data_IF_700567716810
#
_entry.id   IF_700567716810
#
_cell.length_a   1.000
_cell.length_b   1.000
_cell.length_c   1.000
_cell.angle_alpha   90.00
_cell.angle_beta   90.00
_cell.angle_gamma   90.00
#
_symmetry.space_group_name_H-M   'P 1'
#
loop_
_entity.id
_entity.type
_entity.pdbx_description
1 polymer ?
#
# COMPACT_ATOMS: atom_id res chain seq x y z
N UNK A 1 72.98 -42.29 -60.02
CA UNK A 1 72.96 -42.13 -58.79
C UNK A 1 72.59 -40.50 -58.44
N UNK A 2 73.06 -39.52 -59.37
CA UNK A 2 73.47 -38.21 -58.90
C UNK A 2 72.28 -37.69 -59.09
N UNK A 3 71.11 -38.02 -60.05
CA UNK A 3 69.83 -37.10 -60.38
C UNK A 3 68.23 -38.26 -59.75
N UNK A 4 68.88 -39.06 -58.90
CA UNK A 4 67.99 -40.06 -58.07
C UNK A 4 67.71 -38.58 -56.92
N UNK A 5 68.68 -38.86 -55.92
CA UNK A 5 69.27 -37.78 -55.03
C UNK A 5 68.92 -36.81 -55.22
N UNK A 6 68.86 -36.23 -56.61
CA UNK A 6 68.14 -34.61 -56.21
C UNK A 6 66.62 -34.88 -56.53
N UNK A 7 66.33 -35.55 -57.27
CA UNK A 7 64.98 -35.47 -56.92
C UNK A 7 64.32 -35.75 -55.89
N UNK A 8 64.74 -37.09 -54.97
CA UNK A 8 64.43 -37.19 -53.65
C UNK A 8 64.74 -36.00 -52.49
N UNK A 9 66.02 -35.12 -53.03
CA UNK A 9 65.99 -33.62 -51.89
C UNK A 9 64.56 -32.50 -51.98
N UNK A 10 64.61 -32.31 -53.53
CA UNK A 10 63.57 -31.96 -54.29
C UNK A 10 61.91 -32.23 -53.73
N UNK A 11 61.73 -33.18 -53.84
CA UNK A 11 60.56 -34.05 -53.52
C UNK A 11 60.12 -33.34 -51.73
N UNK A 12 61.43 -33.77 -51.03
CA UNK A 12 61.55 -33.17 -49.54
C UNK A 12 61.36 -32.31 -49.57
N UNK A 13 61.66 -31.15 -50.24
CA UNK A 13 61.60 -29.60 -49.94
C UNK A 13 60.30 -28.84 -50.48
N UNK A 14 59.10 -29.60 -51.47
CA UNK A 14 57.80 -29.49 -51.69
C UNK A 14 56.85 -29.64 -50.77
N UNK A 15 57.35 -31.22 -50.11
CA UNK A 15 56.75 -31.20 -49.41
C UNK A 15 56.57 -30.04 -47.65
N UNK A 16 57.53 -30.18 -47.20
CA UNK A 16 58.27 -29.04 -46.40
C UNK A 16 57.55 -27.70 -46.69
N UNK A 17 57.79 -27.22 -48.04
CA UNK A 17 56.88 -26.00 -48.37
C UNK A 17 55.04 -26.24 -48.42
N UNK A 18 54.78 -27.42 -48.57
CA UNK A 18 53.27 -27.22 -48.58
C UNK A 18 52.83 -27.66 -47.37
N UNK A 19 54.09 -28.10 -46.69
CA UNK A 19 53.43 -27.98 -45.22
C UNK A 19 53.70 -26.41 -44.24
N UNK A 20 54.77 -26.35 -44.94
CA UNK A 20 54.27 -24.65 -44.15
C UNK A 20 53.46 -23.71 -44.12
N UNK A 21 53.03 -24.11 -45.64
CA UNK A 21 51.54 -23.36 -46.23
C UNK A 21 50.78 -23.22 -46.02
N UNK A 22 50.07 -24.73 -45.47
CA UNK A 22 49.01 -25.08 -44.22
C UNK A 22 49.32 -25.28 -43.47
N UNK A 23 50.28 -24.57 -42.42
CA UNK A 23 50.53 -24.55 -41.15
C UNK A 23 50.06 -22.56 -41.21
N UNK A 24 50.80 -22.04 -42.02
CA UNK A 24 50.49 -20.68 -41.87
C UNK A 24 49.07 -20.37 -42.69
N UNK A 25 48.54 -21.07 -43.15
CA UNK A 25 46.96 -20.90 -43.71
C UNK A 25 46.22 -20.94 -42.64
N UNK A 26 46.86 -22.42 -41.74
CA UNK A 26 45.71 -23.00 -40.45
C UNK A 26 46.23 -21.68 -38.98
N UNK A 27 46.67 -20.96 -38.98
CA UNK A 27 46.87 -20.24 -37.99
C UNK A 27 46.33 -18.80 -38.52
N UNK A 28 46.71 -17.94 -40.17
CA UNK A 28 46.51 -16.91 -40.00
C UNK A 28 45.29 -16.40 -40.95
N UNK A 29 44.56 -17.33 -41.22
CA UNK A 29 42.82 -17.75 -42.07
C UNK A 29 42.00 -18.29 -41.56
N UNK A 30 42.26 -19.83 -40.88
CA UNK A 30 40.94 -20.66 -40.84
C UNK A 30 41.28 -20.66 -39.66
N UNK A 31 41.72 -20.33 -38.22
CA UNK A 31 42.30 -20.27 -36.94
C UNK A 31 40.93 -19.02 -36.82
N UNK A 32 41.42 -17.78 -37.09
CA UNK A 32 40.76 -16.86 -36.89
C UNK A 32 38.98 -16.64 -37.48
N UNK A 33 38.57 -17.46 -38.45
CA UNK A 33 37.57 -17.55 -39.12
C UNK A 33 36.75 -18.11 -38.66
N UNK A 34 37.28 -19.49 -37.64
CA UNK A 34 36.65 -20.05 -36.81
C UNK A 34 36.23 -19.38 -35.60
N UNK A 35 37.10 -18.93 -34.72
CA UNK A 35 36.59 -18.16 -33.77
C UNK A 35 35.83 -17.11 -33.84
N UNK A 36 35.41 -16.31 -34.81
CA UNK A 36 34.80 -15.29 -35.67
C UNK A 36 33.38 -16.11 -35.53
N UNK A 37 33.28 -17.43 -36.45
CA UNK A 37 32.18 -17.95 -36.55
C UNK A 37 31.39 -18.58 -35.13
N UNK A 38 32.51 -18.94 -34.38
CA UNK A 38 31.88 -19.31 -32.54
C UNK A 38 31.01 -18.34 -32.50
N UNK A 39 32.14 -17.00 -32.30
CA UNK A 39 31.23 -15.87 -30.95
C UNK A 39 30.26 -15.56 -31.96
N UNK A 40 30.24 -15.38 -33.47
CA UNK A 40 29.05 -15.22 -33.90
C UNK A 40 27.61 -16.48 -33.78
N UNK A 41 28.12 -17.55 -33.57
CA UNK A 41 27.08 -18.53 -33.05
C UNK A 41 26.71 -18.49 -31.36
N UNK A 42 27.52 -17.85 -30.80
CA UNK A 42 27.05 -17.86 -29.48
C UNK A 42 25.81 -16.49 -29.02
N UNK A 43 26.30 -15.46 -29.68
CA UNK A 43 25.16 -14.29 -30.29
C UNK A 43 24.20 -14.64 -30.34
N UNK A 44 24.15 -15.57 -31.76
CA UNK A 44 22.59 -16.02 -32.52
C UNK A 44 21.84 -16.43 -31.28
N UNK A 45 22.53 -17.67 -30.16
CA UNK A 45 22.56 -18.53 -28.99
C UNK A 45 21.71 -17.26 -28.01
N UNK A 46 21.91 -15.58 -27.93
CA UNK A 46 22.14 -14.99 -27.06
C UNK A 46 22.77 -15.32 -25.90
N UNK A 47 23.73 -15.82 -25.65
CA UNK A 47 24.98 -15.52 -25.30
C UNK A 47 26.31 -14.78 -25.34
N UNK A 48 26.49 -14.01 -24.76
CA UNK A 48 27.25 -12.69 -24.94
C UNK A 48 28.38 -12.88 -24.05
N UNK A 49 28.78 -14.13 -23.38
CA UNK A 49 29.61 -14.08 -22.44
C UNK A 49 30.83 -14.00 -22.51
N UNK A 50 31.22 -14.76 -23.81
CA UNK A 50 32.08 -14.88 -24.31
C UNK A 50 32.87 -14.08 -25.66
N UNK A 51 33.62 -13.10 -25.33
CA UNK A 51 34.21 -12.30 -26.62
C UNK A 51 35.06 -12.86 -27.78
N UNK A 52 34.80 -12.42 -28.39
CA UNK A 52 35.75 -12.87 -29.64
C UNK A 52 37.55 -12.73 -29.37
N UNK A 53 37.99 -13.74 -29.00
CA UNK A 53 39.89 -13.19 -28.72
C UNK A 53 40.22 -13.33 -30.10
N UNK A 54 40.03 -13.19 -31.12
CA UNK A 54 41.23 -12.85 -32.39
C UNK A 54 42.19 -11.64 -32.13
N UNK A 55 43.32 -12.00 -32.45
CA UNK A 55 44.26 -11.13 -31.95
C UNK A 55 45.14 -10.86 -33.52
N UNK A 56 44.23 -10.40 -34.56
CA UNK A 56 45.40 -9.69 -35.59
C UNK A 56 44.73 -7.79 -35.56
N UNK A 57 45.96 -7.58 -36.22
CA UNK A 57 45.69 -6.16 -36.76
C UNK A 57 45.69 -6.04 -38.19
N UNK A 58 45.07 -6.97 -38.90
CA UNK A 58 43.88 -7.46 -39.90
C UNK A 58 42.69 -7.23 -39.94
N UNK A 59 42.08 -7.14 -41.16
CA UNK A 59 40.46 -7.43 -41.34
C UNK A 59 39.96 -8.53 -40.37
N UNK A 60 40.54 -9.18 -39.77
CA UNK A 60 39.78 -10.30 -38.89
C UNK A 60 39.74 -9.48 -37.40
N UNK A 61 40.99 -8.89 -37.26
CA UNK A 61 41.15 -8.17 -36.25
C UNK A 61 39.77 -6.55 -36.22
N UNK A 62 40.06 -6.67 -37.30
CA UNK A 62 38.74 -5.05 -37.24
C UNK A 62 37.26 -5.51 -36.80
N UNK A 63 37.01 -7.25 -37.42
CA UNK A 63 35.85 -7.58 -37.26
C UNK A 63 35.38 -8.40 -36.04
N UNK A 64 36.52 -8.55 -35.80
CA UNK A 64 36.07 -9.39 -33.94
C UNK A 64 35.94 -8.24 -33.01
N UNK A 65 36.61 -7.03 -33.08
CA UNK A 65 35.84 -5.79 -32.56
C UNK A 65 34.68 -5.45 -32.88
N UNK A 66 34.37 -5.13 -33.90
CA UNK A 66 32.84 -5.02 -34.22
C UNK A 66 31.91 -6.06 -34.19
N UNK A 67 32.31 -6.90 -33.50
CA UNK A 67 31.45 -8.34 -33.43
C UNK A 67 31.54 -8.32 -31.74
N UNK A 68 32.41 -8.02 -30.75
CA UNK A 68 32.09 -7.55 -29.46
C UNK A 68 31.65 -6.44 -29.30
N UNK A 69 31.66 -5.31 -29.90
CA UNK A 69 30.84 -4.38 -29.96
C UNK A 69 29.69 -4.05 -29.91
N UNK A 70 29.16 -5.04 -31.00
CA UNK A 70 27.63 -5.72 -31.40
C UNK A 70 26.99 -6.19 -29.57
N UNK A 71 27.98 -7.40 -29.32
CA UNK A 71 27.41 -8.02 -28.34
C UNK A 71 27.06 -7.17 -26.89
N UNK A 72 28.42 -6.67 -26.91
CA UNK A 72 28.12 -5.65 -25.86
C UNK A 72 26.71 -4.59 -25.88
N UNK A 73 26.32 -3.93 -27.07
CA UNK A 73 25.35 -3.31 -27.42
C UNK A 73 24.07 -4.20 -27.17
N UNK A 74 24.06 -5.21 -27.98
CA UNK A 74 23.36 -6.59 -27.51
C UNK A 74 22.66 -6.78 -26.18
N UNK A 75 23.58 -6.99 -25.57
CA UNK A 75 23.99 -7.04 -23.82
C UNK A 75 22.77 -6.58 -23.33
N UNK A 76 23.57 -5.03 -23.32
CA UNK A 76 23.11 -3.57 -22.67
C UNK A 76 21.59 -3.39 -23.26
N UNK A 77 21.05 -3.87 -24.29
CA UNK A 77 19.43 -3.65 -24.95
C UNK A 77 18.68 -4.68 -24.30
N UNK A 78 19.69 -5.80 -24.13
CA UNK A 78 18.17 -7.01 -23.16
C UNK A 78 18.16 -7.01 -21.85
N UNK A 79 19.36 -6.44 -21.19
CA UNK A 79 19.09 -5.89 -19.81
C UNK A 79 18.48 -4.89 -19.52
N UNK A 80 18.41 -3.52 -20.50
CA UNK A 80 17.17 -2.99 -20.31
C UNK A 80 15.85 -3.04 -20.44
N UNK A 81 16.01 -4.33 -21.07
CA UNK A 81 14.65 -4.87 -21.95
C UNK A 81 13.35 -5.21 -20.56
N UNK A 82 14.49 -6.33 -20.15
CA UNK A 82 14.48 -7.29 -19.15
C UNK A 82 13.93 -6.22 -17.90
N UNK A 83 14.70 -5.43 -17.24
CA UNK A 83 14.27 -4.24 -16.37
C UNK A 83 13.25 -3.64 -16.46
N UNK A 84 12.98 -3.19 -18.25
CA UNK A 84 11.97 -2.37 -18.22
C UNK A 84 10.54 -3.36 -18.35
N UNK A 85 10.33 -4.52 -18.73
CA UNK A 85 9.71 -5.75 -18.44
C UNK A 85 9.21 -5.92 -17.20
N UNK A 86 9.98 -6.55 -16.25
CA UNK A 86 10.12 -6.61 -14.63
C UNK A 86 9.28 -5.26 -14.65
N UNK A 87 9.68 -3.76 -14.68
CA UNK A 87 8.41 -2.80 -14.11
C UNK A 87 7.32 -2.46 -14.70
N UNK A 88 7.13 -3.25 -15.65
CA UNK A 88 5.77 -3.16 -16.60
C UNK A 88 4.93 -4.22 -15.72
N UNK A 89 5.53 -4.99 -15.15
CA UNK A 89 4.66 -6.43 -14.45
C UNK A 89 4.72 -5.86 -13.11
N UNK A 90 5.08 -5.29 -12.30
CA UNK A 90 5.14 -4.82 -11.14
C UNK A 90 3.99 -3.28 -11.05
N UNK A 91 4.25 -2.75 -12.04
CA UNK A 91 2.72 -1.94 -12.64
C UNK A 91 1.49 -2.04 -13.13
N UNK A 92 1.63 -3.08 -13.74
CA UNK A 92 0.54 -4.38 -13.88
C UNK A 92 -0.24 -4.48 -12.63
N UNK A 93 0.25 -5.32 -12.07
CA UNK A 93 0.11 -5.56 -10.72
C UNK A 93 -0.90 -4.75 -10.09
N UNK A 94 0.23 -3.43 -9.90
CA UNK A 94 -0.17 -2.22 -8.57
C UNK A 94 -1.38 -1.93 -9.32
N UNK A 95 -1.57 -1.80 -10.60
CA UNK A 95 -2.82 -1.22 -11.22
C UNK A 95 -4.25 -2.14 -11.08
N UNK A 96 -3.99 -3.82 -10.99
CA UNK A 96 -4.93 -4.66 -10.55
C UNK A 96 -5.33 -4.31 -9.04
N UNK A 97 -4.44 -4.50 -8.32
CA UNK A 97 -4.68 -4.30 -7.17
C UNK A 97 -5.84 -2.99 -6.77
N UNK A 98 -5.19 -2.05 -7.24
CA UNK A 98 -6.13 -0.53 -7.21
C UNK A 98 -7.25 -0.40 -7.63
N UNK A 99 -7.51 -1.39 -9.00
CA UNK A 99 -9.26 -1.50 -9.29
C UNK A 99 -9.89 -2.61 -8.58
N UNK A 100 -9.47 -3.41 -7.72
CA UNK A 100 -10.20 -4.58 -7.33
C UNK A 100 -10.39 -3.64 -5.56
N UNK A 101 -9.95 -2.77 -5.49
CA UNK A 101 -10.12 -2.07 -4.30
C UNK A 101 -11.12 -0.92 -4.94
N UNK A 102 -10.88 -0.05 -5.88
CA UNK A 102 -11.94 0.43 -6.18
C UNK A 102 -13.23 0.21 -6.54
N UNK A 103 -13.44 -0.85 -7.45
CA UNK A 103 -14.53 -2.06 -7.32
C UNK A 103 -15.10 -2.61 -5.80
N UNK A 104 -14.73 -2.66 -4.87
CA UNK A 104 -15.00 -3.02 -3.79
C UNK A 104 -15.89 -1.91 -3.00
N UNK A 105 -14.83 -0.74 -3.06
CA UNK A 105 -15.44 0.66 -2.50
C UNK A 105 -16.91 0.61 -3.03
N UNK A 106 -16.85 0.65 -4.81
CA UNK A 106 -18.37 0.84 -4.97
C UNK A 106 -19.38 -0.54 -4.65
N UNK A 107 -19.34 -1.36 -4.83
CA UNK A 107 -19.67 -2.52 -4.80
C UNK A 107 -20.41 -2.65 -3.43
N UNK A 108 -19.14 -1.86 -2.09
CA UNK A 108 -19.79 -1.98 -0.56
C UNK A 108 -20.92 -0.38 -0.34
N UNK A 109 -20.82 0.34 -1.21
CA UNK A 109 -20.95 1.85 -1.21
C UNK A 109 -22.94 1.35 -1.87
N UNK A 110 -22.69 0.59 -2.79
CA UNK A 110 -24.00 0.11 -3.14
C UNK A 110 -25.06 0.03 -2.18
N UNK A 111 -24.06 -1.42 -2.02
CA UNK A 111 -24.92 -1.93 -0.49
C UNK A 111 -25.29 -1.24 0.79
N UNK A 112 -24.48 -0.37 1.15
CA UNK A 112 -24.50 0.35 2.37
C UNK A 112 -25.74 1.71 1.85
N UNK A 113 -26.11 2.31 0.91
CA UNK A 113 -26.85 3.08 -0.06
C UNK A 113 -28.64 2.00 0.08
N UNK A 114 -28.49 0.83 -0.46
CA UNK A 114 -29.55 0.41 -0.82
C UNK A 114 -30.48 0.35 0.16
N UNK A 115 -29.81 -0.09 1.11
CA UNK A 115 -30.52 -0.61 2.65
C UNK A 115 -31.36 1.02 3.40
N UNK A 116 -30.87 2.12 3.54
CA UNK A 116 -31.37 3.35 3.78
C UNK A 116 -32.88 3.69 2.78
N UNK A 117 -32.29 3.54 1.77
CA UNK A 117 -33.30 3.67 0.38
C UNK A 117 -34.35 2.76 0.81
N UNK A 118 -34.55 1.75 0.60
CA UNK A 118 -35.41 0.86 1.05
C UNK A 118 -36.10 1.10 1.99
N UNK A 119 -35.86 1.62 3.13
CA UNK A 119 -36.32 1.90 4.58
C UNK A 119 -37.13 3.45 4.12
N UNK A 120 -36.24 3.87 3.50
CA UNK A 120 -37.26 5.30 3.00
C UNK A 120 -38.43 5.32 2.24
N UNK A 121 -38.24 4.50 1.17
CA UNK A 121 -39.20 3.75 0.49
C UNK A 121 -40.26 3.52 1.45
N UNK A 122 -40.05 2.01 1.84
CA UNK A 122 -41.32 1.47 2.47
C UNK A 122 -41.82 2.12 3.74
N UNK A 123 -41.44 3.16 4.31
CA UNK A 123 -41.99 4.70 5.06
C UNK A 123 -42.67 5.33 4.33
N UNK A 124 -42.06 6.32 3.27
CA UNK A 124 -42.79 6.57 2.37
C UNK A 124 -44.30 6.35 1.75
N UNK A 125 -43.78 5.10 1.31
CA UNK A 125 -45.11 4.32 0.99
C UNK A 125 -46.23 4.16 1.85
N UNK A 126 -46.26 4.05 3.23
CA UNK A 126 -46.71 4.01 4.17
C UNK A 126 -47.31 4.96 4.47
N UNK A 127 -46.54 6.09 4.82
CA UNK A 127 -47.17 7.98 5.42
C UNK A 127 -48.48 7.71 3.92
N UNK A 128 -49.21 7.34 2.46
CA UNK A 128 -49.78 7.48 1.92
C UNK A 128 -51.18 6.87 2.54
N UNK A 129 -51.03 6.07 2.86
CA UNK A 129 -52.48 5.28 3.32
C UNK A 129 -52.73 5.23 4.74
N UNK A 130 -51.63 6.23 6.10
CA UNK A 130 -51.77 5.76 6.96
C UNK A 130 -52.58 7.07 7.86
N UNK A 131 -53.73 6.53 7.83
CA UNK A 131 -54.78 8.01 9.36
C UNK A 131 -54.37 8.20 10.35
N UNK A 132 -53.43 7.58 10.94
CA UNK A 132 -53.11 8.09 12.53
C UNK A 132 -52.11 8.82 12.30
N UNK A 133 -51.87 10.36 12.91
CA UNK A 133 -51.21 11.21 13.14
C UNK A 133 -49.90 10.57 13.66
N UNK A 134 -49.91 10.10 14.96
CA UNK A 134 -49.23 9.31 16.09
C UNK A 134 -47.63 9.23 14.48
N UNK A 135 -48.25 7.88 14.24
CA UNK A 135 -47.87 6.70 13.14
C UNK A 135 -47.71 7.46 11.86
N UNK A 136 -47.92 8.69 11.60
CA UNK A 136 -47.53 9.52 10.37
C UNK A 136 -45.63 9.86 10.64
N UNK A 137 -46.52 10.96 12.07
CA UNK A 137 -44.95 11.08 12.33
C UNK A 137 -43.92 10.60 12.76
N UNK A 138 -44.15 9.09 13.28
CA UNK A 138 -43.11 8.43 13.43
C UNK A 138 -41.89 8.09 11.60
N UNK A 139 -43.30 7.64 10.77
CA UNK A 139 -42.65 7.29 9.98
C UNK A 139 -41.80 8.36 9.05
N UNK A 140 -42.43 9.91 9.30
CA UNK A 140 -41.71 10.93 9.15
C UNK A 140 -40.13 11.07 9.90
N UNK A 141 -39.93 10.45 10.90
CA UNK A 141 -38.90 10.83 11.67
C UNK A 141 -37.65 9.88 11.04
N UNK A 142 -38.46 8.43 11.14
CA UNK A 142 -37.68 7.59 10.30
C UNK A 142 -36.69 7.73 9.10
N UNK A 143 -37.91 8.87 8.40
CA UNK A 143 -37.51 9.51 6.69
C UNK A 143 -36.31 9.91 7.40
N UNK A 144 -36.38 11.05 7.87
CA UNK A 144 -35.66 11.78 7.98
C UNK A 144 -33.84 11.54 8.73
N UNK A 145 -34.30 10.64 9.93
CA UNK A 145 -33.04 9.90 10.42
C UNK A 145 -32.37 9.01 9.39
N UNK A 146 -32.95 8.57 8.23
CA UNK A 146 -32.02 7.60 7.38
C UNK A 146 -31.93 8.86 6.11
N UNK A 147 -32.23 9.84 5.67
CA UNK A 147 -31.52 10.64 4.83
C UNK A 147 -30.93 11.40 5.51
N UNK A 148 -30.57 11.51 6.48
CA UNK A 148 -29.64 12.69 7.41
C UNK A 148 -28.06 11.54 7.74
N UNK A 149 -28.56 9.97 7.81
CA UNK A 149 -27.82 8.95 7.74
C UNK A 149 -26.84 8.84 6.46
N UNK A 150 -27.57 8.76 4.85
CA UNK A 150 -27.06 9.12 4.34
C UNK A 150 -26.10 10.10 3.52
N UNK A 151 -26.84 11.14 4.23
CA UNK A 151 -25.81 12.40 3.82
C UNK A 151 -24.74 12.33 4.38
N UNK A 152 -24.81 11.92 5.91
CA UNK A 152 -23.42 11.44 6.81
C UNK A 152 -22.69 10.96 5.96
N UNK A 153 -23.02 9.81 5.39
CA UNK A 153 -22.40 8.33 4.50
C UNK A 153 -21.42 9.30 3.59
N UNK A 154 -22.05 9.95 2.83
CA UNK A 154 -21.37 10.62 1.42
C UNK A 154 -20.57 11.64 1.64
N UNK A 155 -20.75 11.90 3.02
CA UNK A 155 -19.55 13.14 3.31
C UNK A 155 -18.55 12.65 3.52
N UNK A 156 -18.78 11.70 4.17
CA UNK A 156 -17.91 11.04 5.03
C UNK A 156 -17.07 10.26 4.02
N UNK A 157 -17.35 9.76 3.02
CA UNK A 157 -16.76 9.23 2.09
C UNK A 157 -15.80 10.24 1.15
N UNK A 158 -16.50 11.37 0.51
CA UNK A 158 -16.06 12.58 0.34
C UNK A 158 -14.78 13.25 0.68
N UNK A 159 -14.86 13.43 1.83
CA UNK A 159 -14.03 13.99 2.95
C UNK A 159 -12.61 13.04 3.03
N UNK A 160 -12.72 11.39 3.07
CA UNK A 160 -12.07 10.22 3.09
C UNK A 160 -11.24 10.52 1.34
N UNK A 161 -11.50 10.50 0.36
CA UNK A 161 -11.48 10.54 -0.87
C UNK A 161 -10.65 12.10 -1.08
N UNK A 162 -11.16 12.79 -0.40
CA UNK A 162 -9.99 13.88 -0.64
C UNK A 162 -9.23 13.78 0.58
N UNK A 163 -9.02 13.34 1.44
CA UNK A 163 -7.50 12.94 2.30
C UNK A 163 -6.50 12.28 1.30
N UNK A 164 -7.02 10.71 0.58
CA UNK A 164 -6.51 10.01 -0.15
C UNK A 164 -5.82 10.68 -0.97
N UNK A 165 -6.10 11.57 -1.88
CA UNK A 165 -5.79 11.70 -3.46
C UNK A 165 -4.95 13.40 -3.21
N UNK A 166 -4.13 13.56 -1.86
CA UNK A 166 -4.07 14.42 -1.02
C UNK A 166 -4.23 16.24 -1.68
N UNK A 167 -5.55 15.86 -1.76
CA UNK A 167 -6.21 17.54 -2.09
C UNK A 167 -6.26 18.24 -0.84
N UNK A 168 -6.46 17.66 0.43
CA UNK A 168 -6.29 17.94 1.74
C UNK A 168 -4.69 18.36 2.07
N UNK A 169 -4.36 19.59 2.11
CA UNK A 169 -3.19 20.10 3.20
C UNK A 169 -3.46 20.52 4.41
N UNK A 170 -2.49 19.58 5.49
CA UNK A 170 -2.71 19.78 7.01
C UNK A 170 -2.14 21.23 7.35
N UNK A 171 -3.33 21.69 7.96
CA UNK A 171 -2.69 23.05 8.65
C UNK A 171 -2.09 22.46 10.31
N UNK A 172 -1.16 22.62 10.30
CA UNK A 172 -0.63 22.01 12.13
C UNK A 172 -0.42 23.30 12.34
N UNK A 173 -1.26 23.36 14.00
CA UNK A 173 -0.80 24.38 14.73
C UNK A 173 -0.32 23.63 16.36
N UNK A 174 -0.07 24.50 17.23
CA UNK A 174 0.62 24.35 18.21
C UNK A 174 -0.55 24.52 19.55
N UNK A 175 -0.95 23.11 20.45
CA UNK A 175 -2.09 23.52 21.18
C UNK A 175 -1.98 22.63 22.52
N UNK A 176 -2.45 22.73 23.43
CA UNK A 176 -2.46 21.80 24.45
C UNK A 176 -3.66 20.67 24.14
N UNK A 177 -2.84 19.00 24.56
CA UNK A 177 -3.50 18.18 23.62
C UNK A 177 -4.39 17.43 25.11
N UNK A 178 -3.79 17.96 26.41
CA UNK A 178 -4.78 17.65 27.36
C UNK A 178 -6.37 18.39 27.42
N UNK A 179 -6.47 19.59 27.30
CA UNK A 179 -7.30 20.69 27.73
C UNK A 179 -8.37 20.06 26.06
N UNK A 180 -7.65 19.57 24.99
CA UNK A 180 -8.54 19.04 23.38
C UNK A 180 -9.20 18.39 24.14
N UNK A 181 -8.00 16.86 24.43
CA UNK A 181 -9.07 15.63 24.79
C UNK A 181 -10.37 15.77 25.58
N UNK A 182 -9.63 16.35 26.78
CA UNK A 182 -11.31 16.69 27.69
C UNK A 182 -12.23 17.19 27.17
N UNK A 183 -12.41 18.30 26.17
CA UNK A 183 -13.17 19.51 25.51
C UNK A 183 -13.67 18.40 24.76
N UNK A 184 -13.19 17.07 23.59
CA UNK A 184 -13.92 16.65 23.17
C UNK A 184 -14.53 15.54 23.69
N UNK A 185 -13.64 14.64 24.63
CA UNK A 185 -14.17 13.49 25.07
C UNK A 185 -15.40 14.09 26.27
N UNK A 186 -15.31 15.38 26.97
CA UNK A 186 -16.38 15.87 27.52
C UNK A 186 -17.88 15.88 26.52
N UNK A 187 -17.42 16.50 25.42
CA UNK A 187 -18.58 16.60 24.23
C UNK A 187 -19.80 15.34 24.19
N UNK A 188 -18.29 14.26 23.85
CA UNK A 188 -19.14 12.72 23.20
C UNK A 188 -19.36 11.89 24.71
N UNK A 189 -19.00 12.04 25.66
CA UNK A 189 -19.16 11.05 26.65
C UNK A 189 -19.95 11.73 27.95
N UNK A 190 -20.23 12.76 27.97
CA UNK A 190 -20.90 13.11 29.18
C UNK A 190 -21.87 14.31 29.28
N UNK A 191 -22.51 14.50 27.64
CA UNK A 191 -23.93 14.77 27.51
C UNK A 191 -24.99 14.08 26.98
N UNK A 192 -24.68 12.67 27.41
CA UNK A 192 -25.14 11.50 26.91
C UNK A 192 -26.46 10.84 27.99
N UNK A 193 -27.39 11.08 27.52
CA UNK A 193 -28.16 10.65 29.17
C UNK A 193 -28.40 9.61 29.57
N UNK A 194 -28.10 8.33 28.72
CA UNK A 194 -28.24 6.74 28.65
C UNK A 194 -26.77 6.24 28.29
N UNK A 195 -25.80 6.70 29.08
CA UNK A 195 -24.86 6.30 29.11
C UNK A 195 -24.18 4.85 30.20
N UNK A 196 -24.25 3.61 29.06
CA UNK A 196 -24.43 2.56 30.50
C UNK A 196 -22.90 2.35 30.07
N UNK A 197 -21.89 2.69 30.87
CA UNK A 197 -20.55 2.64 31.25
C UNK A 197 -20.12 3.38 32.69
N UNK A 198 -18.58 3.08 32.83
CA UNK A 198 -18.09 3.62 33.75
C UNK A 198 -16.88 4.30 32.88
N UNK A 199 -17.02 5.30 33.13
CA UNK A 199 -15.40 6.36 32.23
C UNK A 199 -14.33 6.29 33.09
N UNK A 200 -12.98 6.20 33.21
CA UNK A 200 -12.21 6.59 33.90
C UNK A 200 -10.93 7.20 32.82
N UNK A 201 -10.40 7.91 33.57
CA UNK A 201 -9.50 8.93 32.83
C UNK A 201 -8.02 8.37 33.90
N UNK A 202 -6.83 8.58 32.61
CA UNK A 202 -5.31 8.43 33.13
C UNK A 202 -4.78 9.55 32.30
N UNK A 203 -5.02 10.95 32.29
CA UNK A 203 -4.47 11.90 32.54
C UNK A 203 -3.34 12.60 32.76
N UNK A 204 -2.23 13.44 32.25
CA UNK A 204 -1.25 14.36 32.97
C UNK A 204 -1.52 15.45 33.56
N UNK A 205 -1.39 15.84 34.82
CA UNK A 205 -1.42 16.97 35.63
C UNK A 205 -1.13 18.46 34.95
N UNK A 206 -0.42 18.06 34.06
CA UNK A 206 0.42 19.13 33.54
C UNK A 206 -0.05 19.21 32.22
N UNK A 207 -0.03 20.63 31.38
CA UNK A 207 -0.14 21.10 29.83
C UNK A 207 0.71 20.04 29.03
N UNK A 208 0.64 19.15 27.85
CA UNK A 208 1.18 18.83 27.10
C UNK A 208 1.20 19.21 25.72
N UNK A 209 1.99 20.29 25.04
CA UNK A 209 1.71 20.37 23.86
C UNK A 209 2.24 19.82 22.50
N UNK A 210 1.42 19.90 21.38
CA UNK A 210 1.56 19.01 20.56
C UNK A 210 1.59 20.17 19.16
N UNK A 211 2.04 19.82 17.85
CA UNK A 211 1.85 20.49 16.77
C UNK A 211 1.73 19.40 15.78
N UNK A 212 0.01 19.46 15.50
CA UNK A 212 -0.54 19.11 14.29
C UNK A 212 -1.93 19.53 13.92
N UNK A 213 -2.54 18.69 12.92
CA UNK A 213 -4.39 19.40 12.64
C UNK A 213 -5.05 19.27 13.81
N UNK A 214 -4.97 20.51 14.30
CA UNK A 214 -6.49 20.48 15.61
C UNK A 214 -7.83 19.52 14.63
N UNK A 215 -8.10 20.03 13.81
CA UNK A 215 -9.40 20.13 13.02
C UNK A 215 -9.27 18.08 13.04
N UNK A 216 -8.19 17.85 12.24
CA UNK A 216 -7.91 16.36 11.83
C UNK A 216 -7.76 15.52 13.08
N UNK A 217 -7.33 15.99 14.44
CA UNK A 217 -7.30 15.29 15.41
C UNK A 217 -8.62 14.94 16.07
N UNK A 218 -9.42 16.22 15.91
CA UNK A 218 -10.74 16.04 16.67
C UNK A 218 -11.75 15.32 15.84
N UNK A 219 -11.83 14.74 14.67
CA UNK A 219 -11.92 13.64 13.78
C UNK A 219 -11.69 12.56 14.19
N UNK A 220 -10.40 12.18 14.28
CA UNK A 220 -9.70 10.73 15.08
C UNK A 220 -10.02 10.88 16.51
N UNK A 221 -10.14 11.97 17.25
CA UNK A 221 -10.82 11.43 18.60
C UNK A 221 -12.46 11.15 18.65
N UNK A 222 -13.23 11.72 17.57
CA UNK A 222 -14.66 11.53 17.21
C UNK A 222 -14.52 9.97 16.88
N UNK A 223 -14.17 9.50 15.64
CA UNK A 223 -14.21 8.20 15.44
C UNK A 223 -13.71 7.81 16.57
N UNK A 224 -12.32 7.67 17.48
CA UNK A 224 -12.31 6.91 18.44
C UNK A 224 -12.95 6.49 19.42
N UNK A 225 -13.64 7.60 20.23
CA UNK A 225 -14.18 7.46 21.29
C UNK A 225 -16.04 6.93 20.76
N UNK A 226 -15.90 7.33 19.64
CA UNK A 226 -17.91 6.59 19.06
C UNK A 226 -17.71 5.15 18.64
N UNK A 227 -16.48 4.98 18.25
CA UNK A 227 -16.43 3.36 18.19
C UNK A 227 -16.16 2.95 19.78
N UNK A 228 -15.23 2.99 20.01
CA UNK A 228 -15.10 2.54 21.76
C UNK A 228 -16.41 2.59 22.26
N UNK A 229 -17.46 3.70 22.79
CA UNK A 229 -18.84 3.74 23.33
C UNK A 229 -19.50 2.49 22.64
N UNK A 230 -19.60 2.52 21.25
CA UNK A 230 -19.92 1.97 20.75
C UNK A 230 -20.12 -0.19 20.95
N UNK A 231 -18.83 0.09 21.20
CA UNK A 231 -18.48 -1.94 21.75
C UNK A 231 -18.00 -1.74 23.09
N UNK A 232 -18.59 -0.76 23.47
CA UNK A 232 -18.79 -1.03 24.94
C UNK A 232 -19.56 -1.84 25.81
N UNK A 233 -19.56 -2.95 26.12
CA UNK A 233 -20.41 -3.91 26.95
C UNK A 233 -21.38 -3.15 28.30
N UNK A 234 -22.54 -3.48 28.09
CA UNK A 234 -23.00 -2.29 29.05
C UNK A 234 -22.61 -2.72 30.12
N UNK A 235 -22.52 -1.43 31.17
CA UNK A 235 -21.83 -1.40 32.44
C UNK A 235 -20.66 -1.20 32.37
N UNK A 236 -19.98 -1.63 31.29
CA UNK A 236 -18.02 -1.90 31.16
C UNK A 236 -17.84 -0.42 30.90
N UNK A 237 -16.10 -0.96 31.47
CA UNK A 237 -15.05 0.19 31.71
C UNK A 237 -15.11 1.07 30.18
N UNK A 238 -14.55 2.12 30.05
CA UNK A 238 -14.43 3.16 28.68
C UNK A 238 -13.33 4.08 29.35
N UNK A 239 -11.92 3.51 29.04
CA UNK A 239 -10.82 4.35 29.56
C UNK A 239 -10.11 5.01 28.71
N UNK A 240 -9.66 6.31 28.75
CA UNK A 240 -8.59 6.91 28.25
C UNK A 240 -7.84 7.31 29.10
N UNK A 241 -6.72 7.40 28.30
CA UNK A 241 -5.10 7.21 28.76
C UNK A 241 -4.40 8.11 28.04
N UNK A 242 -3.55 8.79 28.18
CA UNK A 242 -2.94 9.84 27.70
C UNK A 242 -1.49 9.79 28.49
N UNK A 243 -0.39 9.57 27.82
CA UNK A 243 1.00 9.13 28.46
C UNK A 243 1.74 9.69 28.08
N UNK A 244 2.87 10.65 28.61
CA UNK A 244 3.84 11.36 28.05
C UNK A 244 5.45 10.40 28.20
N UNK A 245 5.88 10.08 27.80
CA UNK A 245 7.44 9.36 27.48
C UNK A 245 8.13 9.28 26.27
N UNK A 246 9.70 9.96 26.91
CA UNK A 246 10.30 10.07 25.95
C UNK A 246 9.80 11.03 24.84
N UNK A 247 9.39 11.91 25.01
CA UNK A 247 8.96 12.89 23.89
C UNK A 247 8.09 12.59 22.91
N UNK A 248 7.26 11.69 23.28
CA UNK A 248 5.96 11.01 22.55
C UNK A 248 4.70 11.59 23.39
N UNK A 249 3.84 11.43 23.22
CA UNK A 249 2.34 11.99 24.13
C UNK A 249 1.72 9.99 23.27
N UNK A 250 1.42 9.63 23.98
CA UNK A 250 0.61 8.11 23.73
C UNK A 250 -0.53 8.38 24.17
N UNK A 251 -1.62 8.25 23.24
CA UNK A 251 -2.86 8.31 23.80
C UNK A 251 -3.34 6.74 23.53
N UNK A 252 -3.89 6.34 24.23
CA UNK A 252 -5.06 5.38 24.29
C UNK A 252 -6.51 5.20 24.75
N UNK A 253 -7.29 4.45 24.17
CA UNK A 253 -8.85 4.40 24.25
C UNK A 253 -9.25 2.66 24.65
N UNK A 254 -9.48 2.47 26.05
CA UNK A 254 -9.72 1.20 26.36
C UNK A 254 -11.43 0.91 26.16
N UNK A 255 -11.91 -0.21 25.38
CA UNK A 255 -13.45 -0.56 25.78
C UNK A 255 -13.72 -1.69 25.93
N UNK A 256 -14.51 -2.11 27.17
CA UNK A 256 -14.50 -3.20 27.67
C UNK A 256 -15.55 -4.01 26.77
N UNK A 257 -14.94 -5.40 26.12
CA UNK A 257 -15.92 -6.08 25.08
C UNK A 257 -15.31 -7.41 24.81
N UNK A 258 -15.97 -7.96 23.70
CA UNK A 258 -15.43 -8.88 22.74
C UNK A 258 -13.65 -8.36 22.62
N UNK A 259 -13.21 -9.32 22.24
CA UNK A 259 -11.63 -9.02 21.51
C UNK A 259 -11.94 -9.53 20.01
N UNK A 260 -10.94 -8.67 19.06
CA UNK A 260 -11.21 -8.18 17.85
C UNK A 260 -10.14 -9.54 17.35
N UNK A 261 -10.71 -10.77 16.35
CA UNK A 261 -10.19 -11.67 16.13
C UNK A 261 -8.35 -11.44 15.06
N UNK A 262 -7.69 -12.00 15.77
CA UNK A 262 -6.30 -11.39 15.57
C UNK A 262 -5.96 -11.13 13.63
N UNK A 263 -6.73 -12.07 13.09
CA UNK A 263 -6.46 -11.84 11.64
C UNK A 263 -7.51 -10.80 11.16
N UNK A 264 -8.00 -10.20 12.15
CA UNK A 264 -8.98 -8.78 11.58
C UNK A 264 -8.15 -7.74 12.08
N UNK A 265 -7.25 -7.23 13.00
CA UNK A 265 -6.64 -6.45 13.95
C UNK A 265 -6.05 -5.68 12.50
N UNK A 266 -5.51 -6.46 11.74
CA UNK A 266 -5.01 -5.49 10.55
C UNK A 266 -5.80 -4.62 9.53
N UNK A 267 -7.39 -5.96 9.70
CA UNK A 267 -8.47 -5.37 8.37
C UNK A 267 -9.35 -4.29 8.46
N UNK A 268 -9.43 -4.24 10.42
CA UNK A 268 -10.22 -3.23 10.91
C UNK A 268 -10.01 -1.69 10.58
N UNK A 269 -8.63 -1.45 10.21
CA UNK A 269 -8.92 0.14 8.87
C UNK A 269 -9.58 0.36 8.19
N UNK A 270 -9.78 -1.09 6.95
CA UNK A 270 -10.13 -0.65 5.79
C UNK A 270 -10.94 -0.52 5.77
N UNK A 271 -11.36 0.16 4.53
CA UNK A 271 -12.64 0.76 4.34
C UNK A 271 -13.71 0.10 4.05
N UNK A 272 -15.16 0.71 5.03
CA UNK A 272 -16.16 -0.52 5.17
C UNK A 272 -16.44 -2.14 5.75
N UNK A 273 -15.20 -2.13 6.18
CA UNK A 273 -14.67 -3.29 7.11
C UNK A 273 -15.58 -3.18 8.50
N UNK A 274 -16.19 -4.65 8.45
CA UNK A 274 -17.19 -4.39 9.70
C UNK A 274 -17.15 -6.19 10.17
N UNK A 275 -17.33 -6.52 11.42
CA UNK A 275 -17.10 -7.75 11.80
C UNK A 275 -18.41 -8.49 11.53
N UNK A 276 -18.72 -9.60 10.77
CA UNK A 276 -20.20 -10.14 10.60
C UNK A 276 -20.44 -10.65 12.04
N UNK A 277 -20.42 -10.16 13.64
CA UNK A 277 -20.92 -10.61 14.33
C UNK A 277 -21.06 -9.31 15.02
N UNK A 278 -20.99 -8.02 14.76
CA UNK A 278 -20.87 -7.07 15.47
C UNK A 278 -22.46 -6.44 15.08
N UNK A 279 -23.49 -6.94 16.37
CA UNK A 279 -24.69 -6.23 16.24
C UNK A 279 -24.64 -4.51 15.76
N UNK A 280 -23.93 -4.07 16.33
CA UNK A 280 -23.72 -2.50 15.64
C UNK A 280 -23.91 -1.53 14.38
N UNK A 281 -24.28 -1.23 14.11
CA UNK A 281 -24.78 -0.67 12.52
C UNK A 281 -23.99 1.16 12.38
N UNK A 282 -23.18 0.54 11.93
CA UNK A 282 -21.96 1.77 11.51
C UNK A 282 -21.59 1.87 9.85
N UNK A 283 -20.80 2.33 9.19
CA UNK A 283 -20.94 2.76 7.83
C UNK A 283 -19.29 2.13 7.62
N UNK A 284 -18.17 1.70 8.47
CA UNK A 284 -17.33 0.84 8.76
C UNK A 284 -16.24 1.98 7.66
N UNK A 285 -16.31 3.47 8.30
CA UNK A 285 -15.59 4.38 7.58
C UNK A 285 -14.87 4.94 8.66
N UNK A 286 -15.28 4.97 9.61
CA UNK A 286 -14.45 5.52 10.82
C UNK A 286 -13.11 5.35 11.17
N UNK A 287 -12.57 4.15 11.44
CA UNK A 287 -11.31 3.84 11.49
C UNK A 287 -10.64 3.44 9.92
N UNK A 288 -10.88 3.85 8.99
CA UNK A 288 -10.09 4.39 7.65
C UNK A 288 -10.14 5.25 7.91
N UNK A 289 -11.19 6.51 8.36
CA UNK A 289 -10.50 7.98 8.13
C UNK A 289 -9.33 8.08 9.34
N UNK A 290 -9.25 7.54 10.60
CA UNK A 290 -8.15 7.62 11.69
C UNK A 290 -6.88 6.85 10.83
N UNK A 291 -7.26 5.92 10.20
CA UNK A 291 -5.96 5.57 9.56
C UNK A 291 -5.21 5.99 8.59
N UNK A 292 -6.29 7.07 7.59
CA UNK A 292 -5.88 8.67 6.81
C UNK A 292 -4.94 9.10 7.28
N UNK A 293 -5.84 9.62 8.35
CA UNK A 293 -4.94 10.91 9.18
C UNK A 293 -3.88 10.91 9.56
N UNK A 294 -4.23 9.37 10.59
CA UNK A 294 -2.66 9.30 10.77
C UNK A 294 -1.52 9.26 10.56
N UNK A 295 -1.44 8.41 9.22
CA UNK A 295 -0.99 8.25 8.08
C UNK A 295 0.24 9.16 7.40
N UNK A 296 -1.14 10.17 6.85
CA UNK A 296 -0.58 11.55 6.40
C UNK A 296 0.38 12.03 7.10
N UNK A 297 0.09 12.15 8.54
CA UNK A 297 1.11 12.87 9.45
C UNK A 297 2.23 12.08 10.17
N UNK A 298 2.24 10.84 9.54
CA UNK A 298 3.55 9.55 9.75
C UNK A 298 3.73 9.01 11.34
N UNK A 299 2.25 9.16 11.85
CA UNK A 299 1.97 9.06 13.05
C UNK A 299 1.70 7.68 13.20
N UNK A 300 2.40 6.68 14.47
CA UNK A 300 2.45 5.66 14.80
C UNK A 300 0.87 5.22 15.73
N UNK A 301 0.19 4.13 15.17
CA UNK A 301 -1.34 3.75 15.94
C UNK A 301 -1.66 2.37 15.46
N UNK A 302 -2.52 2.12 16.48
CA UNK A 302 -2.82 0.02 16.38
C UNK A 302 -4.17 0.09 16.51
N UNK A 303 -4.37 -1.34 16.98
CA UNK A 303 -5.56 -1.95 17.91
C UNK A 303 -4.54 -2.83 18.71
N UNK A 304 -4.87 -3.23 19.64
CA UNK A 304 -4.71 -4.46 20.44
C UNK A 304 -5.81 -4.87 21.34
N UNK A 305 -5.70 -6.50 21.36
CA UNK A 305 -6.60 -7.10 22.43
C UNK A 305 -5.99 -6.70 23.72
N UNK A 306 -6.69 -6.24 24.97
CA UNK A 306 -6.33 -6.50 25.91
C UNK A 306 -7.57 -6.96 26.65
N UNK A 307 -6.94 -7.75 28.09
CA UNK A 307 -7.26 -8.77 28.88
C UNK A 307 -9.34 -8.00 29.44
N UNK A 308 -9.93 -8.19 28.59
CA UNK A 308 -11.63 -8.01 28.90
C UNK A 308 -11.85 -7.13 28.32
N UNK A 309 -10.95 -6.58 26.85
CA UNK A 309 -11.11 -5.80 25.91
C UNK A 309 -10.27 -5.43 25.11
N UNK A 310 -10.81 -4.25 23.91
CA UNK A 310 -9.67 -3.63 23.08
C UNK A 310 -9.40 -2.42 23.08
N UNK A 311 -7.96 -2.20 23.13
CA UNK A 311 -7.43 -0.98 23.10
C UNK A 311 -7.34 -0.33 21.89
N UNK A 312 -7.18 0.94 21.16
CA UNK A 312 -6.87 1.55 20.31
C UNK A 312 -6.17 2.62 20.67
N UNK A 313 -4.93 2.98 19.65
CA UNK A 313 -3.87 3.80 20.17
C UNK A 313 -3.40 4.73 18.94
N UNK A 314 -2.65 5.81 19.75
CA UNK A 314 -1.79 6.40 18.25
C UNK A 314 -0.40 7.49 18.92
N UNK A 315 0.28 7.75 18.96
CA UNK A 315 1.71 8.32 19.24
C UNK A 315 2.04 10.06 19.02
N UNK A 316 2.08 10.57 19.47
CA UNK A 316 2.00 12.19 18.83
C UNK A 316 3.31 13.08 19.65
N UNK A 317 4.60 13.41 18.60
CA UNK A 317 5.78 13.70 19.20
C UNK A 317 5.27 15.06 19.38
N UNK A 318 5.79 15.60 21.32
CA UNK A 318 5.47 16.28 21.97
C UNK A 318 6.27 17.65 21.61
N UNK A 319 6.30 19.41 21.68
CA UNK A 319 6.58 20.41 21.40
C UNK A 319 7.05 21.04 22.74
N UNK A 320 8.02 21.54 22.92
CA UNK A 320 8.30 22.35 23.75
C UNK A 320 7.74 23.82 23.67
#
# INVERSE_FOLDING_TARGET
VNTDISFVIWLAFVVVLVCAIDLLMARFITKPVSELNEAARNMAELNFSHPCHVKSHDEFGELAESLNTMAENLQQAFSSLEDANRKLEQDVEQKKRLLAERKELVDNLSHEMKTPLGVIRAYAEGLQDETDEAKRQKYSEVIITETERMSRLITTLLDLSALENGATQLRPERFDFVDFLETVAGRLLIDTPDADFVLEYELPEHPVYVNTDKGRMEQVLNNLIVNAKRNNRPGGILRLSLLEKDGLLNFSIFNQGPPIPEESLSKIWSKFYRDKNSKYSGSGLGLAIVAQVLSMQHLHYGAENQPGGVAFYFSLPTVK
#
